data_IF_319753136193
#
_entry.id   IF_319753136193
#
_cell.length_a   1.000
_cell.length_b   1.000
_cell.length_c   1.000
_cell.angle_alpha   90.00
_cell.angle_beta   90.00
_cell.angle_gamma   90.00
#
_symmetry.space_group_name_H-M   'P 1'
#
loop_
_entity.id
_entity.type
_entity.pdbx_description
1 polymer ?
#
# COMPACT_ATOMS: atom_id res chain seq x y z
N UNK A 1 102.15 30.86 4.16
CA UNK A 1 101.53 29.66 5.23
C UNK A 1 100.03 30.64 5.12
N UNK A 2 99.30 29.64 4.97
CA UNK A 2 97.56 28.72 5.42
C UNK A 2 97.57 28.02 4.32
N UNK A 3 97.03 26.84 4.78
CA UNK A 3 96.64 25.66 3.67
C UNK A 3 95.14 26.04 3.98
N UNK A 4 94.46 25.79 2.91
CA UNK A 4 92.48 25.75 2.87
C UNK A 4 92.40 24.46 2.31
N UNK A 5 91.81 23.57 3.07
CA UNK A 5 91.19 22.30 2.95
C UNK A 5 90.17 22.22 2.19
N UNK A 6 89.40 22.25 1.43
CA UNK A 6 88.63 21.27 0.26
C UNK A 6 87.78 20.49 0.79
N UNK A 7 86.35 20.70 1.63
CA UNK A 7 85.59 19.67 1.61
C UNK A 7 84.68 19.32 0.56
N UNK A 8 85.04 18.22 -0.31
CA UNK A 8 83.71 17.79 -1.17
C UNK A 8 82.52 17.39 -0.50
N UNK A 9 81.68 18.35 -0.83
CA UNK A 9 80.28 17.91 -0.60
C UNK A 9 79.39 16.58 -1.50
N UNK A 10 79.20 15.39 -1.32
CA UNK A 10 78.53 14.47 -1.77
C UNK A 10 77.19 14.77 -2.03
N UNK A 11 76.37 15.71 -3.32
CA UNK A 11 75.05 15.32 -3.39
C UNK A 11 73.75 14.07 -3.72
N UNK A 12 73.44 13.76 -2.49
CA UNK A 12 73.05 12.77 -3.16
C UNK A 12 71.16 12.93 -3.24
N UNK A 13 70.79 13.05 -4.57
CA UNK A 13 69.86 13.24 -5.15
C UNK A 13 68.95 11.85 -4.91
N UNK A 14 67.64 12.21 -4.23
CA UNK A 14 67.03 11.17 -4.03
C UNK A 14 66.20 11.29 -5.18
N UNK A 15 65.63 10.56 -6.37
CA UNK A 15 64.83 10.29 -7.10
C UNK A 15 63.28 9.55 -6.57
N UNK A 16 62.76 10.82 -6.06
CA UNK A 16 61.60 10.33 -5.71
C UNK A 16 60.46 9.68 -6.92
N UNK A 17 60.25 8.24 -7.02
CA UNK A 17 59.39 7.84 -7.65
C UNK A 17 58.26 8.26 -7.29
N UNK A 18 57.51 9.24 -8.25
CA UNK A 18 55.41 9.06 -8.18
C UNK A 18 55.18 7.44 -8.19
N UNK A 19 54.45 7.38 -7.12
CA UNK A 19 53.73 6.24 -6.89
C UNK A 19 52.64 6.17 -7.08
N UNK A 20 52.17 6.32 -8.78
CA UNK A 20 51.05 6.34 -9.42
C UNK A 20 49.96 5.05 -8.82
N UNK A 21 49.41 4.93 -8.05
CA UNK A 21 47.92 4.71 -7.72
C UNK A 21 47.30 4.50 -8.46
N UNK A 22 46.21 3.17 -9.34
CA UNK A 22 46.04 3.18 -10.24
C UNK A 22 44.26 3.75 -9.43
N UNK A 23 43.47 4.82 -9.27
CA UNK A 23 42.22 5.82 -9.01
C UNK A 23 41.44 4.07 -10.18
N UNK A 24 40.81 2.83 -9.33
CA UNK A 24 39.88 2.36 -10.18
C UNK A 24 38.91 2.99 -9.88
N UNK A 25 38.01 3.96 -10.98
CA UNK A 25 36.62 4.49 -10.57
C UNK A 25 35.79 3.47 -10.60
N UNK A 26 35.38 2.80 -9.70
CA UNK A 26 34.41 2.10 -9.07
C UNK A 26 33.30 2.99 -10.06
N UNK A 27 32.91 2.48 -10.93
CA UNK A 27 31.79 2.67 -11.74
C UNK A 27 30.57 2.02 -10.99
N UNK A 28 29.70 2.73 -10.02
CA UNK A 28 28.46 2.38 -9.86
C UNK A 28 27.48 1.77 -10.90
N UNK A 29 26.98 0.60 -10.27
CA UNK A 29 26.53 -0.21 -11.48
C UNK A 29 25.45 0.28 -11.49
N UNK A 30 24.72 0.40 -13.04
CA UNK A 30 23.65 1.27 -13.12
C UNK A 30 22.64 0.20 -11.95
N UNK A 31 21.13 1.62 -11.21
CA UNK A 31 20.33 1.04 -10.41
C UNK A 31 19.70 0.35 -11.50
N UNK A 32 19.44 -0.77 -11.24
CA UNK A 32 18.36 -2.33 -11.86
C UNK A 32 17.07 -1.24 -12.60
N UNK A 33 16.65 -1.15 -13.27
CA UNK A 33 15.01 -0.95 -13.59
C UNK A 33 14.53 -1.59 -12.59
N UNK A 34 14.04 -1.41 -11.22
CA UNK A 34 13.28 -1.98 -10.20
C UNK A 34 11.78 -2.57 -10.93
N UNK A 35 11.24 -2.45 -12.02
CA UNK A 35 10.27 -3.37 -12.56
C UNK A 35 10.81 -4.24 -13.32
N UNK A 36 11.94 -4.36 -14.12
CA UNK A 36 12.53 -5.51 -14.46
C UNK A 36 13.33 -6.62 -13.80
N UNK A 37 13.75 -5.79 -12.53
CA UNK A 37 14.72 -6.55 -11.66
C UNK A 37 14.07 -7.39 -10.57
N UNK A 38 13.98 -8.32 -10.51
CA UNK A 38 13.58 -9.27 -9.30
C UNK A 38 13.98 -8.83 -8.20
N UNK A 39 12.78 -9.09 -6.96
CA UNK A 39 13.25 -9.02 -5.41
C UNK A 39 14.53 -9.62 -5.19
N UNK A 40 15.64 -9.43 -4.57
CA UNK A 40 16.55 -10.15 -3.74
C UNK A 40 16.06 -10.99 -2.73
N UNK A 41 16.37 -12.18 -2.72
CA UNK A 41 16.11 -13.00 -1.58
C UNK A 41 17.36 -12.32 -0.40
N UNK A 42 16.73 -12.41 0.84
CA UNK A 42 16.84 -11.88 2.04
C UNK A 42 17.25 -12.80 3.33
N UNK A 43 18.31 -12.78 3.92
CA UNK A 43 17.69 -13.68 5.24
C UNK A 43 17.36 -13.39 6.49
N UNK A 44 17.23 -11.87 6.18
CA UNK A 44 16.65 -11.35 7.50
C UNK A 44 15.14 -10.38 6.57
N UNK A 45 14.81 -10.60 5.77
CA UNK A 45 13.39 -10.21 4.90
C UNK A 45 12.05 -9.84 5.94
N UNK A 46 12.03 -10.35 7.14
CA UNK A 46 11.35 -11.08 8.08
C UNK A 46 11.40 -9.51 9.06
N UNK A 47 12.52 -8.60 8.88
CA UNK A 47 12.77 -7.27 9.35
C UNK A 47 12.42 -5.75 8.87
N UNK A 48 12.32 -6.44 7.47
CA UNK A 48 12.41 -5.29 6.65
C UNK A 48 10.63 -4.27 6.50
N UNK A 49 11.07 -3.01 5.84
CA UNK A 49 9.76 -2.87 6.48
C UNK A 49 8.61 -3.64 5.40
N UNK A 50 7.27 -3.74 6.10
CA UNK A 50 6.54 -4.58 5.50
C UNK A 50 5.12 -3.76 5.58
N UNK A 51 4.29 -3.72 4.86
CA UNK A 51 3.15 -2.59 4.48
C UNK A 51 1.76 -3.21 3.96
N UNK A 52 1.73 -4.47 4.39
CA UNK A 52 0.47 -4.87 4.43
C UNK A 52 0.21 -6.81 4.30
N UNK A 53 -0.47 -6.95 5.17
CA UNK A 53 -1.08 -8.82 5.41
C UNK A 53 -2.02 -8.84 4.33
N UNK A 54 -1.81 -10.65 4.05
CA UNK A 54 -3.39 -11.43 3.67
C UNK A 54 -3.15 -12.47 3.98
N UNK A 55 -4.66 -13.04 4.03
CA UNK A 55 -4.43 -14.48 3.85
C UNK A 55 -5.00 -15.13 2.50
N UNK A 56 -3.98 -16.26 2.77
CA UNK A 56 -4.42 -17.07 1.44
C UNK A 56 -4.88 -18.52 1.83
N UNK A 57 -5.81 -18.20 1.76
CA UNK A 57 -6.43 -19.87 3.23
C UNK A 57 -5.98 -19.28 4.33
N UNK A 58 -5.51 -20.95 4.86
CA UNK A 58 -4.68 -20.84 5.81
C UNK A 58 -3.26 -20.28 6.29
N UNK A 59 -2.60 -19.69 5.23
CA UNK A 59 -1.09 -19.25 4.41
C UNK A 59 -1.46 -17.47 4.98
N UNK A 60 -0.92 -17.18 5.87
CA UNK A 60 -0.21 -15.53 5.85
C UNK A 60 0.80 -15.46 4.64
N UNK A 61 0.32 -13.84 4.18
CA UNK A 61 1.40 -13.61 2.97
C UNK A 61 1.53 -12.24 3.62
N UNK A 62 2.73 -11.26 3.58
CA UNK A 62 3.06 -10.40 4.04
C UNK A 62 3.89 -9.74 2.70
N UNK A 63 3.36 -8.41 2.49
CA UNK A 63 4.45 -7.64 1.30
C UNK A 63 4.82 -6.17 1.60
N UNK A 64 6.06 -5.73 1.45
CA UNK A 64 6.89 -4.97 1.98
C UNK A 64 7.61 -4.05 0.85
N UNK A 65 8.54 -3.51 1.27
CA UNK A 65 9.59 -2.73 0.56
C UNK A 65 10.78 -4.06 -0.53
N UNK A 66 10.93 -3.29 -1.38
CA UNK A 66 11.57 -4.29 -2.70
C UNK A 66 11.81 -5.13 -2.93
N UNK A 67 9.69 -5.12 -3.56
CA UNK A 67 9.60 -6.49 -4.06
C UNK A 67 9.43 -7.51 -3.10
N UNK A 68 9.67 -7.24 -1.82
CA UNK A 68 9.25 -8.62 -0.59
C UNK A 68 7.79 -9.10 -0.08
N UNK A 69 7.93 -10.17 -0.23
CA UNK A 69 6.49 -11.30 0.04
C UNK A 69 7.50 -12.25 0.19
N UNK A 70 6.24 -12.45 2.00
CA UNK A 70 6.93 -13.21 2.76
C UNK A 70 5.83 -14.41 3.07
N UNK A 71 5.72 -15.24 3.52
CA UNK A 71 4.95 -16.39 3.53
C UNK A 71 5.12 -17.35 5.21
N UNK A 72 3.97 -17.55 5.93
CA UNK A 72 4.58 -18.19 6.86
C UNK A 72 2.65 -19.57 6.52
N UNK A 73 2.99 -20.31 6.71
CA UNK A 73 2.20 -21.77 7.37
C UNK A 73 1.79 -22.23 8.62
N UNK A 74 2.56 -21.33 9.66
CA UNK A 74 2.19 -21.78 10.94
C UNK A 74 2.14 -20.69 11.79
N UNK A 75 1.18 -19.81 11.08
CA UNK A 75 0.44 -18.81 11.88
C UNK A 75 1.25 -17.40 12.51
N UNK A 76 2.45 -17.09 11.72
CA UNK A 76 3.32 -16.37 11.68
C UNK A 76 4.50 -16.66 12.53
N UNK A 77 4.55 -17.71 12.99
CA UNK A 77 5.96 -18.21 13.83
C UNK A 77 7.17 -18.28 13.21
N UNK A 78 7.02 -18.79 11.73
CA UNK A 78 8.39 -18.62 11.17
C UNK A 78 7.35 -18.06 9.68
N UNK A 79 9.00 -17.70 8.44
CA UNK A 79 8.20 -16.74 7.28
C UNK A 79 9.67 -17.31 6.60
N UNK A 80 9.66 -17.22 5.21
CA UNK A 80 10.22 -17.92 4.27
C UNK A 80 9.73 -17.10 2.87
N UNK A 81 10.68 -16.35 2.14
CA UNK A 81 10.82 -15.23 1.17
C UNK A 81 10.38 -15.85 -0.44
N UNK A 82 9.30 -15.49 -0.66
CA UNK A 82 8.47 -15.76 -2.32
C UNK A 82 9.66 -15.25 -3.06
N UNK A 83 9.70 -15.77 -4.57
CA UNK A 83 10.13 -15.05 -5.41
C UNK A 83 9.25 -13.81 -6.48
N UNK A 84 9.47 -13.04 -6.27
CA UNK A 84 8.85 -11.85 -7.13
C UNK A 84 9.79 -11.23 -8.55
N UNK A 85 9.40 -11.49 -9.29
CA UNK A 85 10.11 -10.35 -10.72
C UNK A 85 10.09 -9.04 -10.33
N UNK A 86 9.95 -8.59 -9.57
CA UNK A 86 9.86 -6.85 -9.69
C UNK A 86 10.87 -6.29 -7.86
N UNK A 87 11.32 -5.38 -7.96
CA UNK A 87 12.30 -4.85 -6.31
C UNK A 87 11.04 -3.64 -6.22
N UNK A 88 9.88 -3.42 -6.77
CA UNK A 88 9.19 -2.50 -6.39
C UNK A 88 8.66 -2.26 -4.69
N UNK A 89 8.55 -1.68 -4.88
CA UNK A 89 7.99 -1.76 -3.01
C UNK A 89 6.23 -2.00 -3.41
N UNK A 90 5.83 -3.00 -2.62
CA UNK A 90 4.54 -3.36 -2.48
C UNK A 90 3.39 -2.92 -1.65
N UNK A 91 2.73 -2.17 -1.74
CA UNK A 91 2.03 -1.18 -1.12
C UNK A 91 0.65 -1.73 -0.17
N UNK A 92 -0.04 -3.13 -1.32
CA UNK A 92 -1.26 -3.98 -0.31
C UNK A 92 -1.10 -5.31 -1.46
N UNK A 93 -1.92 -6.10 -0.35
CA UNK A 93 -2.10 -7.31 -1.01
C UNK A 93 -3.35 -7.87 -0.84
N UNK A 94 -3.99 -8.97 -1.23
CA UNK A 94 -5.44 -9.67 -1.18
C UNK A 94 -5.20 -10.81 -1.79
N UNK A 95 -5.62 -11.80 -1.49
CA UNK A 95 -6.22 -13.40 -2.04
C UNK A 95 -7.66 -13.23 -1.62
N UNK A 96 -8.33 -13.96 -2.75
CA UNK A 96 -10.13 -14.53 -2.94
C UNK A 96 -10.03 -15.78 -2.06
N UNK A 97 -8.88 -16.65 -2.42
CA UNK A 97 -8.83 -17.95 -2.02
C UNK A 97 -7.99 -18.71 -1.68
N UNK A 98 -7.12 -19.59 -0.89
CA UNK A 98 -5.73 -20.25 -0.52
C UNK A 98 -4.52 -20.24 -2.16
N UNK A 99 -5.14 -19.97 -2.99
CA UNK A 99 -3.75 -19.87 -4.49
C UNK A 99 -4.52 -19.15 -5.40
N UNK A 100 -5.34 -17.76 -5.16
CA UNK A 100 -5.20 -17.23 -5.93
C UNK A 100 -5.18 -15.33 -5.48
N UNK A 101 -4.59 -14.47 -5.59
CA UNK A 101 -4.09 -13.34 -5.11
C UNK A 101 -3.83 -11.92 -5.73
N UNK A 102 -3.42 -10.83 -5.33
CA UNK A 102 -3.11 -9.81 -6.22
C UNK A 102 -2.43 -8.91 -4.82
N UNK A 103 -1.06 -8.39 -5.83
CA UNK A 103 -0.39 -7.24 -4.89
C UNK A 103 -0.18 -5.91 -5.64
N UNK A 104 0.01 -4.71 -5.47
CA UNK A 104 -0.03 -3.31 -5.65
C UNK A 104 1.13 -2.70 -5.01
N UNK A 105 1.34 -1.72 -6.22
CA UNK A 105 2.66 -1.24 -5.57
C UNK A 105 3.26 0.08 -6.15
N UNK A 106 4.48 0.53 -5.91
CA UNK A 106 4.91 1.57 -6.39
C UNK A 106 4.96 1.27 -8.36
N UNK A 107 6.08 2.50 -8.88
CA UNK A 107 5.92 1.85 -10.40
C UNK A 107 4.46 1.55 -10.97
N UNK A 108 3.58 1.66 -10.18
CA UNK A 108 2.10 0.97 -11.09
C UNK A 108 2.27 -0.52 -10.78
N UNK A 109 2.50 -0.59 -10.31
CA UNK A 109 2.96 -2.31 -10.56
C UNK A 109 1.52 -3.26 -9.79
N UNK A 110 0.87 -4.26 -10.61
CA UNK A 110 0.22 -4.62 -10.58
C UNK A 110 0.63 -6.72 -10.85
N UNK A 111 0.42 -7.31 -9.40
CA UNK A 111 1.20 -8.49 -9.32
C UNK A 111 -0.12 -9.85 -9.28
N UNK A 112 0.15 -10.84 -9.74
CA UNK A 112 -1.27 -12.01 -9.80
C UNK A 112 -0.10 -12.93 -9.23
N UNK A 113 -0.83 -13.76 -8.11
CA UNK A 113 -0.08 -15.31 -8.15
C UNK A 113 -1.35 -16.25 -7.94
N UNK A 114 -1.33 -17.59 -8.25
CA UNK A 114 -2.07 -18.55 -8.40
C UNK A 114 -1.29 -19.66 -7.44
N UNK A 115 -0.51 -19.85 -7.14
CA UNK A 115 -0.17 -20.48 -6.26
C UNK A 115 -0.23 -20.49 -4.69
N UNK A 116 -0.77 -19.14 -3.85
CA UNK A 116 -0.77 -18.90 -3.14
C UNK A 116 0.64 -18.16 -2.08
N UNK A 117 0.87 -17.40 -3.36
CA UNK A 117 2.05 -16.29 -3.43
C UNK A 117 3.51 -16.74 -3.32
N UNK A 118 3.34 -17.98 -3.87
CA UNK A 118 4.84 -18.88 -4.19
C UNK A 118 5.45 -18.16 -5.25
N UNK A 119 5.06 -17.73 -6.37
CA UNK A 119 5.03 -17.20 -7.42
C UNK A 119 4.52 -15.96 -8.06
N UNK A 120 4.80 -15.00 -8.52
CA UNK A 120 3.92 -13.38 -9.18
C UNK A 120 4.32 -13.84 -10.48
N UNK A 121 3.70 -12.74 -11.11
CA UNK A 121 3.73 -12.46 -12.70
C UNK A 121 3.11 -10.89 -12.45
N UNK A 122 3.64 -10.50 -13.52
CA UNK A 122 3.35 -8.69 -13.93
C UNK A 122 2.11 -8.59 -14.40
N UNK A 123 0.79 -7.77 -14.11
CA UNK A 123 -0.06 -8.08 -14.92
C UNK A 123 -0.11 -6.40 -15.36
N UNK A 124 0.09 -5.95 -14.70
CA UNK A 124 0.10 -4.44 -14.94
C UNK A 124 1.33 -3.57 -14.56
N UNK A 125 1.65 -2.52 -15.37
CA UNK A 125 2.81 -1.61 -14.72
C UNK A 125 2.33 0.10 -14.87
N UNK A 126 3.16 0.90 -14.54
CA UNK A 126 2.72 2.10 -13.98
C UNK A 126 2.63 2.81 -16.04
N UNK A 127 3.61 2.06 -16.66
CA UNK A 127 3.72 2.68 -18.72
C UNK A 127 2.34 2.41 -18.75
N UNK A 128 2.17 0.84 -19.00
CA UNK A 128 0.96 1.00 -19.59
C UNK A 128 0.06 1.18 -19.12
N UNK A 129 -0.40 1.24 -17.68
CA UNK A 129 -1.10 1.97 -16.84
C UNK A 129 -1.33 3.59 -17.10
N UNK A 130 -0.57 4.41 -17.39
CA UNK A 130 -0.64 5.50 -18.25
C UNK A 130 -0.92 5.36 -19.36
N UNK A 131 -0.47 4.66 -20.51
CA UNK A 131 -1.06 4.08 -21.76
C UNK A 131 -2.58 3.83 -21.81
N UNK A 132 -2.84 2.90 -21.08
CA UNK A 132 -4.40 2.79 -21.08
C UNK A 132 -5.21 3.68 -20.42
N UNK A 133 -4.90 5.14 -19.78
CA UNK A 133 -5.20 5.59 -19.33
C UNK A 133 -5.90 7.02 -20.27
N UNK A 134 -4.64 7.18 -20.89
CA UNK A 134 -4.24 7.93 -22.16
C UNK A 134 -5.32 7.40 -23.61
N UNK A 135 -5.17 6.31 -23.60
CA UNK A 135 -6.16 6.17 -24.75
C UNK A 135 -7.60 6.20 -24.38
N UNK A 136 -7.69 5.77 -23.15
CA UNK A 136 -9.44 5.45 -22.59
C UNK A 136 -9.90 7.08 -22.79
N UNK A 137 -8.99 8.38 -22.14
CA UNK A 137 -9.25 9.86 -22.10
C UNK A 137 -9.24 10.33 -23.72
N UNK A 138 -8.92 9.89 -24.61
CA UNK A 138 -8.94 10.28 -25.99
C UNK A 138 -10.34 9.95 -26.49
N UNK A 139 -10.80 8.27 -26.18
CA UNK A 139 -11.73 7.52 -26.69
C UNK A 139 -12.80 8.57 -26.44
N UNK A 140 -12.97 8.73 -25.14
CA UNK A 140 -14.32 9.28 -24.58
C UNK A 140 -14.58 10.91 -24.57
N UNK A 141 -12.83 11.46 -24.78
CA UNK A 141 -13.06 13.03 -25.71
C UNK A 141 -14.27 13.57 -26.43
N UNK A 142 -14.30 12.67 -27.49
CA UNK A 142 -15.06 13.40 -28.34
C UNK A 142 -16.64 13.31 -28.11
N UNK A 143 -17.28 12.60 -26.78
CA UNK A 143 -18.30 12.38 -26.64
C UNK A 143 -18.94 12.77 -25.50
N UNK A 144 -18.00 13.83 -24.53
CA UNK A 144 -17.89 13.75 -23.23
C UNK A 144 -18.87 15.37 -23.20
N UNK A 145 -19.27 15.36 -22.34
CA UNK A 145 -21.06 16.15 -22.24
C UNK A 145 -19.92 17.64 -21.47
N UNK A 146 -19.01 17.62 -20.86
CA UNK A 146 -17.64 18.76 -20.66
C UNK A 146 -16.62 18.12 -21.13
N UNK A 147 -16.48 19.38 -22.58
CA UNK A 147 -15.18 19.17 -22.93
C UNK A 147 -14.57 19.50 -22.98
N UNK A 148 -14.45 20.60 -22.26
CA UNK A 148 -13.17 21.41 -20.99
C UNK A 148 -12.56 20.60 -19.67
N UNK A 149 -13.42 19.71 -19.17
CA UNK A 149 -13.01 18.99 -18.12
C UNK A 149 -12.13 17.31 -18.75
N UNK A 150 -12.89 16.81 -20.12
CA UNK A 150 -12.24 15.96 -20.90
C UNK A 150 -11.08 16.16 -21.55
N UNK A 151 -10.97 17.55 -21.75
CA UNK A 151 -9.57 18.05 -22.51
C UNK A 151 -8.53 18.05 -21.31
N UNK A 152 -8.63 18.65 -20.49
CA UNK A 152 -7.79 18.70 -19.15
C UNK A 152 -7.44 16.92 -18.49
N UNK A 153 -8.42 16.30 -18.65
CA UNK A 153 -8.13 15.15 -18.73
C UNK A 153 -7.11 14.15 -19.28
N UNK A 154 -7.04 14.43 -20.59
CA UNK A 154 -6.27 14.06 -21.66
C UNK A 154 -4.82 14.70 -21.67
N UNK A 155 -5.07 15.62 -21.11
CA UNK A 155 -3.53 16.73 -20.81
C UNK A 155 -2.87 16.10 -19.49
N UNK A 156 -3.57 15.67 -19.04
CA UNK A 156 -3.30 14.63 -17.27
C UNK A 156 -2.96 13.43 -17.27
N UNK A 157 -3.38 12.94 -18.39
CA UNK A 157 -3.02 11.31 -18.86
C UNK A 157 -1.65 11.49 -19.65
N UNK A 158 -1.38 12.33 -20.77
CA UNK A 158 -0.40 12.94 -21.36
C UNK A 158 0.88 13.14 -20.85
N UNK A 159 0.51 13.65 -19.34
CA UNK A 159 1.59 14.10 -18.22
C UNK A 159 2.11 13.00 -17.73
N UNK A 160 1.05 11.69 -17.10
CA UNK A 160 1.18 10.32 -16.94
C UNK A 160 2.19 9.69 -17.70
N UNK A 161 2.24 9.75 -18.86
CA UNK A 161 2.67 9.17 -19.85
C UNK A 161 4.43 9.96 -19.89
N UNK A 162 4.37 10.77 -19.93
CA UNK A 162 5.65 11.57 -19.86
C UNK A 162 6.71 11.51 -18.86
N UNK A 163 5.62 11.33 -18.00
CA UNK A 163 6.52 11.36 -15.95
C UNK A 163 7.05 9.96 -15.98
N UNK A 164 6.53 9.13 -16.99
CA UNK A 164 6.61 7.74 -16.66
C UNK A 164 6.28 6.48 -15.23
N UNK A 165 6.80 5.68 -15.07
CA UNK A 165 5.56 4.85 -14.17
C UNK A 165 6.09 5.09 -12.38
N UNK A 166 6.08 6.27 -12.29
CA UNK A 166 6.61 6.90 -10.82
C UNK A 166 5.11 6.74 -9.49
N UNK A 167 3.66 6.42 -10.46
CA UNK A 167 2.92 6.89 -9.26
C UNK A 167 2.37 5.22 -9.06
N UNK A 168 2.17 4.95 -7.65
CA UNK A 168 1.83 3.82 -7.21
C UNK A 168 0.46 3.48 -7.07
N UNK A 169 0.10 2.58 -7.59
CA UNK A 169 -1.73 1.65 -6.63
C UNK A 169 -1.23 1.94 -5.48
N UNK A 170 -1.99 2.22 -3.85
CA UNK A 170 -2.28 2.18 -3.26
C UNK A 170 -3.09 0.92 -2.09
N UNK A 171 -4.64 0.62 -3.12
CA UNK A 171 -5.19 -0.54 -2.32
C UNK A 171 -5.80 -1.17 -3.84
N UNK A 172 -6.62 -2.27 -2.91
CA UNK A 172 -6.83 -2.98 -4.17
C UNK A 172 -8.02 -3.90 -3.52
N UNK A 173 -9.04 -4.53 -4.12
CA UNK A 173 -10.18 -4.84 -3.72
C UNK A 173 -10.41 -5.87 -5.11
N UNK A 174 -10.60 -7.28 -4.64
CA UNK A 174 -10.78 -8.44 -5.53
C UNK A 174 -12.30 -8.81 -4.88
N UNK A 175 -13.32 -9.57 -5.43
CA UNK A 175 -14.63 -10.06 -4.83
C UNK A 175 -14.93 -11.14 -5.13
N UNK A 176 -14.22 -11.34 -6.29
CA UNK A 176 -13.11 -13.17 -6.53
C UNK A 176 -12.16 -13.13 -7.47
N UNK A 177 -11.95 -14.19 -8.29
CA UNK A 177 -11.24 -14.51 -9.14
C UNK A 177 -10.98 -13.58 -10.35
N UNK A 178 -12.02 -12.95 -10.71
CA UNK A 178 -12.37 -11.84 -12.11
C UNK A 178 -12.49 -10.68 -11.65
N UNK A 179 -13.22 -10.48 -10.74
CA UNK A 179 -13.51 -9.39 -10.31
C UNK A 179 -12.89 -7.85 -9.45
N UNK A 180 -12.15 -6.94 -10.23
CA UNK A 180 -11.49 -6.17 -9.12
C UNK A 180 -10.91 -4.87 -9.53
N UNK A 181 -11.06 -4.40 -8.04
CA UNK A 181 -10.75 -2.69 -8.41
C UNK A 181 -9.48 -2.46 -7.64
N UNK A 182 -8.34 -1.45 -8.12
CA UNK A 182 -7.46 -1.08 -7.42
C UNK A 182 -7.36 0.62 -7.88
N UNK A 183 -6.74 1.54 -7.08
CA UNK A 183 -6.90 2.74 -6.47
C UNK A 183 -5.49 2.73 -6.34
N UNK A 184 -5.15 4.25 -6.46
CA UNK A 184 -3.77 5.24 -6.18
C UNK A 184 -4.04 6.30 -6.20
N UNK A 185 -2.42 7.11 -6.48
CA UNK A 185 -2.02 8.44 -6.09
C UNK A 185 -2.77 9.07 -7.48
N UNK A 186 -2.95 9.92 -6.81
CA UNK A 186 -3.49 11.14 -8.63
C UNK A 186 -4.77 10.60 -8.99
N UNK A 187 -5.32 9.96 -8.46
CA UNK A 187 -6.74 9.56 -8.82
C UNK A 187 -6.77 8.12 -9.31
N UNK A 188 -5.89 7.73 -9.63
CA UNK A 188 -5.55 6.64 -10.20
C UNK A 188 -6.30 5.19 -9.82
N UNK A 189 -7.04 5.16 -10.65
CA UNK A 189 -8.30 3.93 -10.84
C UNK A 189 -8.45 3.12 -11.94
N UNK A 190 -8.37 1.73 -11.78
CA UNK A 190 -8.39 0.95 -12.83
C UNK A 190 -9.07 -0.39 -12.05
N UNK A 191 -10.00 -1.25 -13.31
CA UNK A 191 -11.04 -2.39 -12.75
C UNK A 191 -10.48 -2.91 -13.74
N UNK A 192 -10.48 -4.46 -13.39
CA UNK A 192 -10.68 -5.59 -14.31
C UNK A 192 -11.56 -6.94 -14.02
N UNK A 193 -12.40 -7.38 -15.43
CA UNK A 193 -13.26 -8.37 -15.10
C UNK A 193 -12.97 -9.64 -15.61
N UNK A 194 -11.60 -10.06 -15.76
CA UNK A 194 -10.98 -11.11 -15.82
C UNK A 194 -10.06 -11.74 -15.25
N UNK A 195 -9.81 -11.26 -13.59
CA UNK A 195 -8.31 -11.23 -12.83
C UNK A 195 -7.43 -10.58 -13.06
N UNK A 196 -7.50 -9.87 -14.08
CA UNK A 196 -6.40 -8.50 -14.05
C UNK A 196 -5.39 -8.75 -15.32
N UNK A 197 -5.87 -10.33 -16.83
CA UNK A 197 -6.09 -10.25 -18.06
C UNK A 197 -5.61 -8.90 -18.29
N UNK A 198 -7.07 -8.25 -18.63
CA UNK A 198 -7.29 -6.81 -19.01
C UNK A 198 -7.95 -5.89 -17.85
N UNK A 199 -7.03 -4.78 -18.22
CA UNK A 199 -7.51 -3.75 -17.10
C UNK A 199 -8.22 -2.60 -17.67
N UNK A 200 -9.38 -1.64 -17.22
CA UNK A 200 -9.92 -0.90 -17.69
C UNK A 200 -9.76 0.45 -16.78
N UNK A 201 -9.45 1.81 -17.62
CA UNK A 201 -9.43 3.02 -16.61
C UNK A 201 -10.62 3.39 -16.05
N UNK A 202 -10.89 3.62 -15.08
CA UNK A 202 -12.20 4.59 -13.77
C UNK A 202 -11.93 5.96 -13.80
N UNK A 203 -10.96 6.49 -14.23
CA UNK A 203 -10.76 7.50 -13.78
C UNK A 203 -11.48 8.79 -13.99
N UNK A 204 -11.80 8.48 -15.15
CA UNK A 204 -12.97 9.46 -15.59
C UNK A 204 -14.28 9.31 -14.99
N UNK A 205 -14.83 8.34 -14.32
CA UNK A 205 -16.44 7.39 -13.91
C UNK A 205 -16.02 7.74 -12.41
N UNK A 206 -14.96 8.35 -11.90
CA UNK A 206 -14.78 8.64 -10.38
C UNK A 206 -15.02 10.44 -10.14
N UNK A 207 -16.06 10.53 -9.77
CA UNK A 207 -15.96 12.24 -8.74
C UNK A 207 -14.95 12.58 -8.03
N UNK A 208 -14.00 12.94 -8.82
CA UNK A 208 -12.59 12.98 -8.13
C UNK A 208 -11.82 14.13 -8.96
N UNK A 209 -12.30 15.28 -9.03
CA UNK A 209 -11.94 16.24 -10.06
C UNK A 209 -10.19 17.08 -9.37
N UNK A 210 -10.27 16.71 -8.24
CA UNK A 210 -8.53 17.36 -7.64
C UNK A 210 -7.90 16.54 -7.41
N UNK A 211 -8.29 14.89 -7.94
CA UNK A 211 -7.14 14.33 -8.45
C UNK A 211 -6.64 13.70 -7.06
N UNK A 212 -7.70 13.84 -5.90
CA UNK A 212 -6.74 13.13 -4.65
C UNK A 212 -6.47 11.68 -4.75
N UNK A 213 -5.22 11.63 -3.86
CA UNK A 213 -4.88 10.24 -3.62
C UNK A 213 -5.90 9.13 -2.84
N UNK A 214 -6.12 7.89 -3.39
CA UNK A 214 -7.21 7.31 -2.99
C UNK A 214 -6.02 5.78 -2.06
N UNK A 215 -6.74 5.96 -0.83
CA UNK A 215 -5.93 5.28 -0.12
C UNK A 215 -6.52 3.88 0.34
N UNK A 216 -8.27 3.59 0.30
CA UNK A 216 -8.78 2.62 0.49
C UNK A 216 -9.50 2.64 0.29
N UNK A 217 -10.04 1.12 -0.15
CA UNK A 217 -11.64 0.63 -0.82
C UNK A 217 -12.33 -0.45 0.14
N UNK A 218 -13.28 -0.28 0.49
CA UNK A 218 -14.70 -1.09 1.12
C UNK A 218 -15.36 -1.37 0.11
N UNK A 219 -15.85 -2.44 0.38
CA UNK A 219 -17.56 -3.22 -0.66
C UNK A 219 -18.41 -3.57 0.46
N UNK A 220 -20.01 -3.43 0.38
CA UNK A 220 -20.79 -3.31 1.45
C UNK A 220 -22.39 -4.05 0.27
N UNK A 221 -22.13 -5.43 -0.06
CA UNK A 221 -23.37 -5.68 -1.17
C UNK A 221 -22.86 -5.60 -2.57
N UNK A 222 -23.64 -4.64 -3.68
CA UNK A 222 -23.51 -4.04 -4.50
C UNK A 222 -23.10 -2.73 -4.48
N UNK A 223 -23.13 -1.84 -3.07
CA UNK A 223 -22.50 -0.60 -2.82
C UNK A 223 -20.43 -0.64 -2.84
N UNK A 224 -19.76 0.05 -3.59
CA UNK A 224 -18.44 0.11 -2.88
C UNK A 224 -17.96 1.46 -2.79
N UNK A 225 -17.18 1.83 -1.82
CA UNK A 225 -16.60 3.05 -1.51
C UNK A 225 -15.13 3.11 -1.38
N UNK A 226 -14.71 4.12 -1.51
CA UNK A 226 -13.62 4.75 -1.59
C UNK A 226 -13.09 5.94 -0.83
N UNK A 227 -11.70 5.91 -0.25
CA UNK A 227 -11.68 6.51 1.08
C UNK A 227 -10.43 7.24 0.07
N UNK A 228 -9.91 8.60 0.50
CA UNK A 228 -8.60 9.10 -0.03
C UNK A 228 -7.74 10.40 0.89
N UNK A 229 -7.40 10.61 0.28
CA UNK A 229 -6.38 12.72 0.75
C UNK A 229 -7.63 13.19 0.95
N UNK A 230 -7.15 14.76 2.07
CA UNK A 230 -8.56 15.74 1.82
C UNK A 230 -9.68 15.44 2.10
N UNK A 231 -10.23 14.12 2.97
CA UNK A 231 -11.57 13.70 3.31
C UNK A 231 -12.58 13.42 2.34
N UNK A 232 -11.41 13.06 0.96
CA UNK A 232 -12.41 12.02 -0.24
C UNK A 232 -12.90 11.01 0.16
N UNK A 233 -13.99 11.04 0.00
CA UNK A 233 -15.07 10.06 0.29
C UNK A 233 -15.89 9.78 -0.95
N UNK A 234 -16.05 8.63 -1.62
CA UNK A 234 -17.07 8.48 -2.33
C UNK A 234 -17.81 6.83 -2.63
N UNK A 235 -18.66 6.69 -3.45
CA UNK A 235 -19.50 5.29 -3.09
C UNK A 235 -20.16 5.33 -5.24
N UNK A 236 -20.25 4.18 -4.91
CA UNK A 236 -20.75 3.43 -6.42
C UNK A 236 -21.95 2.61 -5.92
N UNK A 237 -22.88 2.65 -6.99
CA UNK A 237 -24.42 2.17 -6.21
C UNK A 237 -24.55 1.34 -7.46
N UNK A 238 -23.63 0.84 -8.37
CA UNK A 238 -23.65 0.29 -9.87
C UNK A 238 -22.78 -0.85 -9.86
N UNK A 239 -22.16 -1.29 -8.94
CA UNK A 239 -21.29 -2.23 -8.65
C UNK A 239 -19.35 -2.12 -9.01
N UNK A 240 -19.53 -0.80 -8.48
CA UNK A 240 -18.39 -0.20 -9.03
C UNK A 240 -17.47 0.34 -10.38
N UNK A 241 -18.93 0.75 -11.65
CA UNK A 241 -18.96 1.03 -12.54
C UNK A 241 -18.29 2.92 -12.72
N UNK A 242 -19.14 3.42 -12.03
CA UNK A 242 -18.58 4.75 -11.33
C UNK A 242 -19.12 5.35 -9.82
N UNK A 243 -18.33 6.19 -9.29
CA UNK A 243 -18.62 6.78 -8.28
C UNK A 243 -18.77 8.33 -8.35
N UNK A 244 -19.56 8.66 -7.29
CA UNK A 244 -20.12 9.72 -6.86
C UNK A 244 -19.22 10.22 -5.47
N UNK A 245 -18.67 11.72 -5.56
CA UNK A 245 -18.53 11.90 -4.56
C UNK A 245 -19.57 12.17 -2.97
N UNK A 246 -19.03 11.73 -1.74
CA UNK A 246 -19.86 12.00 -0.61
C UNK A 246 -19.43 13.09 0.58
N UNK A 247 -20.49 13.66 0.99
CA UNK A 247 -20.33 14.80 2.05
C UNK A 247 -18.86 14.12 2.49
N UNK A 248 -18.33 15.02 2.72
CA UNK A 248 -17.28 14.26 4.37
C UNK A 248 -17.46 15.46 5.61
N UNK A 249 -17.35 13.87 6.87
CA UNK A 249 -17.34 14.36 8.16
C UNK A 249 -16.02 14.66 8.82
N UNK A 250 -15.17 15.39 7.27
CA UNK A 250 -13.49 15.65 8.01
C UNK A 250 -12.97 16.21 7.32
N UNK A 251 -11.95 16.89 7.29
CA UNK A 251 -11.51 17.20 5.68
C UNK A 251 -10.02 16.87 5.55
N UNK A 252 -8.99 15.81 6.72
CA UNK A 252 -8.28 15.41 6.54
C UNK A 252 -8.56 13.47 5.75
N UNK A 253 -7.11 13.38 6.02
CA UNK A 253 -6.88 12.04 4.81
C UNK A 253 -7.33 10.74 5.62
N UNK A 254 -8.26 9.82 4.98
CA UNK A 254 -8.41 8.77 5.14
C UNK A 254 -7.68 7.68 4.96
N UNK A 255 -6.91 6.39 6.25
CA UNK A 255 -6.46 5.63 5.12
C UNK A 255 -6.59 4.16 5.53
N UNK A 256 -7.83 4.12 6.80
CA UNK A 256 -8.71 2.46 6.48
C UNK A 256 -10.11 2.80 6.07
N UNK A 257 -11.07 2.12 5.78
CA UNK A 257 -12.12 1.74 5.26
C UNK A 257 -12.36 0.23 5.31
N UNK A 258 -13.38 0.18 6.16
CA UNK A 258 -14.48 -1.22 6.51
C UNK A 258 -15.80 -0.78 6.50
N UNK A 259 -16.35 -2.08 6.48
CA UNK A 259 -17.50 -2.68 6.29
C UNK A 259 -17.62 -3.51 7.34
N UNK A 260 -19.09 -3.22 7.92
CA UNK A 260 -19.43 -4.54 8.85
C UNK A 260 -20.50 -5.43 8.25
N UNK A 261 -20.65 -6.61 8.69
CA UNK A 261 -21.30 -7.26 8.70
C UNK A 261 -23.21 -6.68 9.43
N UNK A 262 -23.36 -5.79 10.18
CA UNK A 262 -24.20 -5.34 10.62
C UNK A 262 -24.70 -3.88 9.35
N UNK A 263 -23.92 -4.07 8.40
CA UNK A 263 -23.98 -2.88 7.50
C UNK A 263 -23.08 -1.13 7.66
N UNK A 264 -22.69 -1.18 8.60
CA UNK A 264 -22.29 -0.02 9.12
C UNK A 264 -20.54 0.14 8.36
N UNK A 265 -20.38 1.53 7.97
CA UNK A 265 -18.99 1.90 6.86
C UNK A 265 -18.48 2.54 8.28
N UNK A 266 -17.32 1.83 8.40
CA UNK A 266 -16.08 3.30 9.04
C UNK A 266 -15.25 3.45 8.07
N UNK A 267 -15.04 4.73 8.89
CA UNK A 267 -13.71 5.37 7.97
C UNK A 267 -12.85 6.01 9.07
N UNK A 268 -11.47 5.54 8.67
CA UNK A 268 -10.62 5.87 9.85
C UNK A 268 -9.45 6.56 8.87
N UNK A 269 -8.68 7.70 9.67
CA UNK A 269 -7.19 7.88 9.47
C UNK A 269 -6.56 9.21 9.71
N UNK A 270 -6.46 10.04 9.16
CA UNK A 270 -5.03 11.06 10.32
C UNK A 270 -5.68 11.73 11.72
N UNK A 271 -4.42 11.67 12.15
CA UNK A 271 -5.09 12.53 14.20
C UNK A 271 -5.53 11.76 14.38
N UNK A 272 -5.94 10.25 14.26
CA UNK A 272 -6.83 9.65 14.99
C UNK A 272 -8.02 9.49 15.03
N UNK A 273 -9.14 9.93 14.11
CA UNK A 273 -10.08 10.26 13.33
C UNK A 273 -10.61 9.34 12.96
N UNK A 274 -11.61 8.98 13.18
CA UNK A 274 -12.48 8.01 12.64
C UNK A 274 -14.16 8.01 12.94
N UNK A 275 -14.53 7.90 11.77
CA UNK A 275 -16.25 8.13 11.94
C UNK A 275 -16.95 7.04 11.61
N UNK A 276 -17.99 6.55 11.77
CA UNK A 276 -19.08 5.37 11.47
C UNK A 276 -20.32 6.13 10.77
N UNK A 277 -21.06 5.45 9.55
CA UNK A 277 -21.99 5.85 8.85
C UNK A 277 -22.57 4.48 8.55
N UNK A 278 -24.26 4.69 9.26
CA UNK A 278 -25.26 3.76 9.31
C UNK A 278 -26.43 3.62 8.43
N UNK A 279 -25.86 4.29 7.12
CA UNK A 279 -26.83 4.89 6.08
C UNK A 279 -26.22 4.87 4.47
N UNK A 280 -25.00 4.11 4.52
CA UNK A 280 -24.34 3.89 3.23
C UNK A 280 -23.73 5.12 3.08
N UNK A 281 -22.87 5.78 3.59
CA UNK A 281 -22.35 7.00 3.92
C UNK A 281 -22.95 8.42 3.46
N UNK A 282 -24.33 8.24 3.71
CA UNK A 282 -25.41 9.23 3.50
C UNK A 282 -24.91 10.38 4.62
N UNK A 283 -24.67 10.20 5.59
CA UNK A 283 -24.55 10.84 6.86
C UNK A 283 -23.20 10.01 7.71
N UNK A 284 -22.70 11.00 8.77
CA UNK A 284 -21.20 10.07 9.66
C UNK A 284 -21.39 10.17 11.02
N UNK A 285 -21.08 9.66 12.41
CA UNK A 285 -21.01 9.87 13.40
C UNK A 285 -19.47 9.80 13.93
N UNK A 286 -19.39 10.76 14.26
CA UNK A 286 -17.81 10.54 15.27
C UNK A 286 -17.32 9.39 15.96
N UNK A 287 -16.60 8.48 15.83
CA UNK A 287 -15.97 7.70 16.74
C UNK A 287 -14.32 8.14 17.52
N UNK A 288 -15.28 9.28 18.49
CA UNK A 288 -13.56 9.57 19.23
C UNK A 288 -12.66 8.36 19.88
N UNK A 289 -11.45 8.46 19.64
CA UNK A 289 -10.41 8.12 20.20
C UNK A 289 -9.72 8.91 21.07
N UNK A 290 -8.70 8.63 22.31
CA UNK A 290 -8.35 8.68 23.36
C UNK A 290 -6.88 9.77 22.57
N UNK A 291 -6.43 9.37 21.59
CA UNK A 291 -5.00 9.34 21.41
C UNK A 291 -4.55 10.25 19.52
N UNK A 292 -4.47 11.11 19.47
CA UNK A 292 -4.46 11.97 18.10
C UNK A 292 -3.53 11.52 17.28
N UNK A 293 -3.77 9.96 17.11
CA UNK A 293 -2.64 9.26 16.07
C UNK A 293 -3.09 8.75 15.65
N UNK A 294 -2.89 8.91 13.63
CA UNK A 294 -3.28 8.14 12.84
C UNK A 294 -3.58 6.65 12.81
N UNK A 295 -4.73 6.50 12.42
CA UNK A 295 -4.59 4.90 11.89
C UNK A 295 -4.04 4.61 10.49
N UNK A 296 -3.36 3.18 10.79
CA UNK A 296 -2.82 2.88 9.75
C UNK A 296 -3.56 1.61 8.99
N UNK A 297 -4.39 0.88 9.79
CA UNK A 297 -5.12 -0.13 9.25
C UNK A 297 -6.63 -0.42 9.82
N UNK A 298 -7.00 -1.10 9.15
CA UNK A 298 -8.49 -1.48 9.82
C UNK A 298 -8.91 -2.80 9.45
N UNK A 299 -9.04 -4.43 9.87
CA UNK A 299 -9.28 -5.44 9.73
C UNK A 299 -11.03 -5.86 10.17
N UNK A 300 -11.50 -6.88 9.62
CA UNK A 300 -12.77 -7.82 10.03
C UNK A 300 -12.11 -8.89 11.11
N UNK A 301 -12.25 -8.70 12.08
CA UNK A 301 -12.28 -10.31 13.00
C UNK A 301 -13.10 -11.31 13.61
N UNK A 302 -12.81 -12.87 13.20
CA UNK A 302 -13.89 -13.59 12.76
C UNK A 302 -15.21 -13.89 13.87
N UNK A 303 -15.30 -12.98 14.87
CA UNK A 303 -16.72 -12.52 15.72
C UNK A 303 -17.25 -11.21 14.92
N UNK A 304 -17.03 -11.09 13.56
CA UNK A 304 -17.81 -9.60 12.93
C UNK A 304 -17.22 -8.39 13.42
N UNK A 305 -16.45 -8.04 14.59
CA UNK A 305 -16.02 -6.68 14.69
C UNK A 305 -15.06 -6.47 14.13
N UNK A 306 -14.64 -4.88 13.48
CA UNK A 306 -13.17 -4.35 13.31
C UNK A 306 -12.79 -4.01 14.51
N UNK A 307 -11.14 -4.64 13.88
CA UNK A 307 -9.96 -4.01 14.95
C UNK A 307 -8.90 -3.08 14.14
N UNK A 308 -8.68 -1.46 14.51
CA UNK A 308 -7.87 -0.54 13.92
C UNK A 308 -6.74 -0.68 15.06
N UNK A 309 -5.81 -0.18 14.15
CA UNK A 309 -4.62 -0.01 14.18
C UNK A 309 -4.26 1.24 14.01
N UNK A 310 -3.15 2.25 14.96
CA UNK A 310 -3.07 3.17 14.67
C UNK A 310 -1.28 2.86 14.70
N UNK A 311 -0.99 4.43 14.31
CA UNK A 311 0.98 4.30 13.69
C UNK A 311 1.86 3.93 14.85
N UNK A 312 1.39 4.07 16.30
CA UNK A 312 1.79 3.86 17.47
C UNK A 312 1.77 2.32 17.94
N UNK A 313 0.77 1.55 17.40
CA UNK A 313 0.72 0.50 18.09
C UNK A 313 -0.44 0.14 18.45
N UNK A 314 -1.43 1.27 19.20
CA UNK A 314 -2.61 1.30 19.69
C UNK A 314 -3.62 0.31 19.33
N UNK A 315 -4.61 -0.29 19.57
CA UNK A 315 -5.75 -1.41 19.02
C UNK A 315 -6.80 -0.88 19.42
N UNK A 316 -7.94 -0.27 18.54
CA UNK A 316 -9.16 -0.16 18.68
C UNK A 316 -10.08 -1.31 18.22
N UNK A 317 -11.03 -1.32 18.57
CA UNK A 317 -12.21 -2.40 18.61
C UNK A 317 -13.42 -1.98 18.42
N UNK A 318 -14.13 -1.78 17.74
CA UNK A 318 -15.93 -1.49 17.38
C UNK A 318 -16.44 -2.27 18.45
N UNK A 319 -17.37 -1.57 19.03
CA UNK A 319 -18.75 -1.74 20.37
C UNK A 319 -19.61 -1.78 19.61
N UNK A 320 -20.91 -2.58 20.00
CA UNK A 320 -22.01 -2.44 20.11
C UNK A 320 -22.88 -1.13 21.24
N UNK A 321 -22.05 -0.79 22.52
CA UNK A 321 -22.42 -0.10 23.41
C UNK A 321 -22.74 1.09 22.96
N UNK A 322 -24.05 1.72 22.90
CA UNK A 322 -24.13 3.00 23.11
C UNK A 322 -23.13 4.49 23.95
N UNK A 323 -23.12 5.47 22.94
CA UNK A 323 -21.54 6.23 23.24
C UNK A 323 -20.22 5.61 23.02
N UNK A 324 -19.99 4.95 23.06
CA UNK A 324 -18.69 4.25 23.03
C UNK A 324 -18.18 3.06 21.35
N UNK A 325 -18.16 4.49 20.20
CA UNK A 325 -18.14 3.03 18.77
C UNK A 325 -17.23 2.39 18.81
N UNK A 326 -16.11 2.90 18.85
CA UNK A 326 -14.33 2.24 19.30
C UNK A 326 -13.94 2.76 20.82
N UNK A 327 -13.33 1.46 20.99
CA UNK A 327 -12.95 1.20 22.48
C UNK A 327 -11.19 0.61 22.38
N UNK A 328 -10.87 1.22 22.98
CA UNK A 328 -9.34 0.84 23.45
C UNK A 328 -9.37 -0.81 23.47
N UNK A 329 -8.40 -1.54 22.79
CA UNK A 329 -7.98 -3.12 22.80
C UNK A 329 -6.89 -3.56 23.31
N UNK A 330 -6.42 -3.53 24.39
CA UNK A 330 -5.45 -3.86 25.44
C UNK A 330 -4.34 -2.73 24.75
N UNK A 331 -3.14 -2.65 25.97
CA UNK A 331 -2.35 -1.85 25.65
C UNK A 331 -1.65 -1.74 24.94
N UNK A 332 -1.10 -0.37 24.42
CA UNK A 332 -0.45 -0.37 23.05
C UNK A 332 0.56 -1.36 22.94
N UNK A 333 1.22 -1.26 21.76
CA UNK A 333 2.75 -2.63 21.43
C UNK A 333 3.46 -1.62 21.46
N UNK A 334 3.90 -0.54 21.34
CA UNK A 334 5.07 0.08 21.36
C UNK A 334 5.73 0.30 20.53
N UNK A 335 4.86 -0.28 19.05
CA UNK A 335 6.22 -0.15 17.87
C UNK A 335 5.17 0.15 16.84
N UNK A 336 5.63 1.24 15.99
CA UNK A 336 4.70 1.14 14.56
C UNK A 336 4.51 0.20 13.92
N UNK A 337 3.04 0.07 13.37
CA UNK A 337 2.19 -0.86 12.99
C UNK A 337 1.62 -0.07 11.29
N UNK A 338 1.79 -0.50 10.21
CA UNK A 338 1.28 -0.53 8.99
C UNK A 338 -0.11 -1.38 8.72
N UNK A 339 0.63 -2.38 9.11
CA UNK A 339 -1.11 -3.41 8.89
C UNK A 339 -1.11 -4.61 9.90
N UNK A 340 -2.62 -5.15 10.14
CA UNK A 340 -2.66 -6.04 11.59
C UNK A 340 -3.14 -7.10 10.45
N UNK A 341 -3.18 -8.47 10.95
CA UNK A 341 -4.51 -9.81 10.21
C UNK A 341 -4.33 -10.55 11.55
N UNK A 342 -5.45 -11.40 11.82
CA UNK A 342 -5.67 -12.46 13.00
C UNK A 342 -5.20 -13.72 12.49
N UNK A 343 -4.22 -13.95 12.63
CA UNK A 343 -4.02 -15.83 12.63
C UNK A 343 -4.93 -16.50 13.09
N UNK A 344 -4.81 -17.99 12.03
CA UNK A 344 -6.15 -19.02 12.91
C UNK A 344 -6.17 -19.26 14.02
N UNK A 345 -5.10 -19.18 14.88
CA UNK A 345 -5.04 -19.53 16.28
C UNK A 345 -5.27 -18.47 17.15
N UNK A 346 -6.07 -17.33 16.78
CA UNK A 346 -6.21 -16.19 17.14
C UNK A 346 -5.13 -15.44 17.55
N UNK A 347 -4.03 -15.17 17.35
CA UNK A 347 -3.30 -14.55 17.48
C UNK A 347 -2.82 -13.54 16.54
N UNK A 348 -2.34 -12.40 17.23
CA UNK A 348 -2.22 -10.92 15.55
C UNK A 348 -1.08 -10.80 15.68
N UNK A 349 -0.56 -11.17 14.00
CA UNK A 349 0.00 -10.84 13.25
C UNK A 349 0.21 -9.34 12.69
N UNK A 350 1.48 -8.50 12.88
CA UNK A 350 1.41 -7.63 12.95
C UNK A 350 2.65 -6.90 11.78
N UNK A 351 2.70 -6.02 10.54
CA UNK A 351 3.73 -5.72 10.20
C UNK A 351 3.75 -4.15 9.95
N UNK A 352 5.17 -3.78 9.83
CA UNK A 352 5.30 -2.20 9.78
C UNK A 352 6.86 -2.27 9.92
N UNK A 353 7.53 -1.08 9.95
CA UNK A 353 8.82 -0.24 9.95
C UNK A 353 10.08 -1.50 10.71
N UNK A 354 9.63 -1.74 11.14
CA UNK A 354 10.52 -2.84 11.75
C UNK A 354 10.20 -4.31 11.58
N UNK A 355 9.88 -4.52 10.97
CA UNK A 355 9.33 -6.04 10.06
C UNK A 355 8.26 -6.68 10.92
N UNK A 356 8.20 -8.02 10.61
CA UNK A 356 6.89 -8.85 11.54
C UNK A 356 6.64 -8.68 13.05
N UNK A 357 6.07 -8.53 13.72
CA UNK A 357 5.96 -8.92 15.01
C UNK A 357 4.51 -9.79 15.41
N UNK A 358 4.26 -10.76 16.08
CA UNK A 358 3.46 -11.96 16.38
C UNK A 358 2.86 -11.85 18.38
N UNK A 359 2.21 -11.13 18.31
CA UNK A 359 1.16 -10.70 19.76
C UNK A 359 0.00 -12.07 20.15
N UNK A 360 -0.19 -11.94 21.32
CA UNK A 360 -1.53 -12.86 21.08
C UNK A 360 -2.64 -11.30 21.32
N UNK A 361 -4.02 -12.00 21.32
CA UNK A 361 -5.13 -10.97 20.97
C UNK A 361 -5.09 -10.59 22.42
N UNK A 362 -5.24 -9.15 23.16
CA UNK A 362 -5.83 -8.66 24.14
C UNK A 362 -6.96 -10.00 24.89
N UNK A 363 -7.68 -10.32 25.73
CA UNK A 363 -8.66 -11.20 25.98
C UNK A 363 -9.40 -9.99 26.47
N UNK A 364 -10.25 -10.17 26.05
CA UNK A 364 -11.60 -9.27 26.02
C UNK A 364 -11.94 -9.43 27.89
N UNK A 365 -11.65 -8.55 28.20
CA UNK A 365 -12.46 -8.42 30.25
C UNK A 365 -13.52 -8.37 29.73
N UNK A 366 -14.57 -9.18 30.39
CA UNK A 366 -16.04 -8.95 30.19
C UNK A 366 -15.97 -8.25 31.16
N UNK A 367 -16.21 -6.90 30.42
CA UNK A 367 -16.85 -6.14 31.26
C UNK A 367 -18.21 -6.49 32.37
N UNK A 368 -17.95 -6.11 33.16
CA UNK A 368 -19.29 -6.55 33.95
C UNK A 368 -20.36 -5.30 33.58
#
# INVERSE_FOLDING_TARGET
MNRICQVVGRLVWLMALPLALPLSLAQAAPVGDALNTPAMLAPQARHAVLLDLAHAGARLVAVGERGIVLLSDDNGMSWRQAVVPVSVSLTAVQFTDANTGWAVGHAGVVLASHDGGEHWNVQLDGVRAAQLELQTARQQLPTATDQDAAAARVQTAERFVDEGPDKPFLALKFIDDKHGLIVGAYGLAFQTEDGGRTWHSLIGQIDNPMGAHLYAIARQGEHWFIAGEQGYLARSDDAGQSFTSLESPYAGSFFALQTRDDGRLLAAGLKGNAFVSNDLGESFEAAPVPMPISFSDAIRTDDGQLLLVNQAGALFRTSNQPGALLKPYGPPLGMPVASVIQAADGTLVLAGFTGLARVSAPIATASE
#
